data_IF_805275969269
#
_entry.id   IF_805275969269
#
_cell.length_a   1.000
_cell.length_b   1.000
_cell.length_c   1.000
_cell.angle_alpha   90.00
_cell.angle_beta   90.00
_cell.angle_gamma   90.00
#
_symmetry.space_group_name_H-M   'P 1'
#
loop_
_entity.id
_entity.type
_entity.pdbx_description
1 polymer ?
#
# COMPACT_ATOMS: atom_id res chain seq x y z
N UNK A 1 4.08 8.89 6.75
CA UNK A 1 3.68 8.41 7.06
C UNK A 1 3.50 6.68 7.71
N UNK A 2 2.12 7.08 9.00
CA UNK A 2 1.91 5.91 9.84
C UNK A 2 0.08 6.09 10.11
N UNK A 3 -0.25 5.11 10.53
CA UNK A 3 -1.33 5.28 11.16
C UNK A 3 -2.59 5.73 11.54
N UNK A 4 -1.48 7.69 11.82
CA UNK A 4 -2.56 8.23 13.07
C UNK A 4 -1.93 7.75 14.35
N UNK A 5 -1.40 7.20 14.19
CA UNK A 5 -1.07 6.56 16.24
C UNK A 5 -0.71 7.55 16.92
N UNK A 6 -0.37 7.80 18.57
CA UNK A 6 -0.82 8.44 18.87
C UNK A 6 1.03 8.97 18.84
N UNK A 7 1.97 8.32 18.97
CA UNK A 7 2.99 9.23 18.76
C UNK A 7 3.54 10.24 17.53
N UNK A 8 2.98 10.41 16.71
CA UNK A 8 2.50 11.42 15.32
C UNK A 8 2.22 12.66 16.25
N UNK A 9 1.38 12.87 16.59
CA UNK A 9 0.80 14.01 17.23
C UNK A 9 1.46 14.58 18.52
N UNK A 10 2.08 13.62 19.22
CA UNK A 10 3.02 13.40 20.57
C UNK A 10 4.55 14.61 20.13
N UNK A 11 5.07 13.59 19.11
CA UNK A 11 6.12 14.31 18.52
C UNK A 11 6.02 15.86 17.63
N UNK A 12 4.75 15.77 17.05
CA UNK A 12 4.63 17.31 16.52
C UNK A 12 4.17 18.20 17.50
N UNK A 13 3.43 17.94 18.52
CA UNK A 13 3.36 18.69 19.73
C UNK A 13 4.47 19.18 20.60
N UNK A 14 6.06 18.10 20.32
CA UNK A 14 7.11 18.50 20.85
C UNK A 14 7.94 19.10 19.92
N UNK A 15 7.96 19.19 19.09
CA UNK A 15 8.52 19.94 17.26
C UNK A 15 8.36 21.34 17.57
N UNK A 16 7.02 21.34 17.81
CA UNK A 16 6.31 22.80 17.19
C UNK A 16 5.73 22.40 15.60
N UNK A 17 5.98 21.11 15.23
CA UNK A 17 5.56 20.81 13.90
C UNK A 17 4.09 20.90 13.63
N UNK A 18 3.45 20.99 12.59
CA UNK A 18 1.73 21.04 12.26
C UNK A 18 1.60 19.56 11.98
N UNK A 19 0.77 18.79 12.80
CA UNK A 19 0.32 17.62 12.19
C UNK A 19 -1.61 17.32 12.15
N UNK A 20 -1.88 16.82 10.61
CA UNK A 20 -3.03 16.68 10.55
C UNK A 20 -3.57 15.74 10.53
N UNK A 21 -3.86 14.86 11.92
CA UNK A 21 -4.37 13.43 12.03
C UNK A 21 -5.64 12.91 11.55
N UNK A 22 -6.66 13.75 11.05
CA UNK A 22 -8.07 13.60 10.34
C UNK A 22 -7.47 13.17 8.59
N UNK A 23 -6.53 13.98 7.90
CA UNK A 23 -6.33 13.91 6.83
C UNK A 23 -5.25 12.86 6.71
N UNK A 24 -4.51 12.90 7.57
CA UNK A 24 -2.79 11.67 7.22
C UNK A 24 -3.60 9.97 7.52
N UNK A 25 -4.49 9.64 8.55
CA UNK A 25 -5.34 8.60 8.71
C UNK A 25 -6.62 8.44 7.40
N UNK A 26 -7.20 9.04 7.12
CA UNK A 26 -8.14 8.79 6.20
C UNK A 26 -7.73 8.41 4.77
N UNK A 27 -6.54 9.41 4.42
CA UNK A 27 -6.44 9.68 2.65
C UNK A 27 -4.75 8.83 2.90
N UNK A 28 -3.50 9.45 3.88
CA UNK A 28 -2.22 9.69 3.36
C UNK A 28 -1.61 8.15 3.97
N UNK A 29 -2.13 7.81 5.47
CA UNK A 29 -1.81 6.57 5.80
C UNK A 29 -2.24 6.08 6.88
N UNK A 30 -2.50 4.36 6.72
CA UNK A 30 -3.30 3.65 7.41
C UNK A 30 -2.81 2.18 7.33
N UNK A 31 -2.75 1.59 8.08
CA UNK A 31 -2.00 0.02 8.80
C UNK A 31 -2.73 -1.19 7.29
N UNK A 32 -1.89 -2.13 7.57
CA UNK A 32 -2.67 -3.11 6.92
C UNK A 32 -1.83 -2.78 5.29
N UNK A 33 -1.57 -2.12 4.84
CA UNK A 33 -0.79 -1.54 3.23
C UNK A 33 0.58 -2.19 3.36
N UNK A 34 1.02 -2.60 1.62
CA UNK A 34 2.16 -3.18 1.63
C UNK A 34 2.70 -1.82 0.83
N UNK A 35 3.75 -1.99 -0.02
CA UNK A 35 4.84 -1.26 -0.86
C UNK A 35 4.37 -2.02 -2.34
N UNK A 36 3.53 -3.18 -2.90
CA UNK A 36 3.18 -3.75 -3.85
C UNK A 36 3.34 -3.13 -5.12
N UNK A 37 3.77 -3.01 -6.52
CA UNK A 37 3.89 -1.96 -7.34
C UNK A 37 2.41 -1.83 -7.46
N UNK A 38 1.62 -3.41 -7.88
CA UNK A 38 -0.14 -3.18 -8.16
C UNK A 38 -1.18 -3.03 -7.35
N UNK A 39 -0.70 -2.35 -6.03
CA UNK A 39 -1.33 -1.55 -5.20
C UNK A 39 -1.68 -0.19 -5.57
N UNK A 40 -2.76 0.04 -6.13
CA UNK A 40 -3.03 1.91 -6.19
C UNK A 40 -2.78 2.58 -4.47
N UNK A 41 -3.12 2.04 -3.73
CA UNK A 41 -3.16 2.48 -2.25
C UNK A 41 -1.92 1.71 -1.48
N UNK A 42 -0.97 1.17 -1.99
CA UNK A 42 0.05 1.33 -1.35
C UNK A 42 1.26 2.51 -1.41
N UNK A 43 2.21 2.44 -1.12
CA UNK A 43 3.14 2.94 -0.55
C UNK A 43 3.34 4.30 -1.98
N UNK A 44 3.58 4.02 -2.46
CA UNK A 44 3.70 5.47 -3.66
C UNK A 44 2.59 6.10 -3.93
N UNK A 45 1.01 4.67 -4.75
CA UNK A 45 0.03 5.23 -4.26
C UNK A 45 -0.25 6.66 -2.99
N UNK A 46 0.19 6.67 -1.96
CA UNK A 46 -0.12 7.18 -0.62
C UNK A 46 0.96 8.17 -0.88
N UNK A 47 1.66 8.55 -1.43
CA UNK A 47 2.82 9.68 -1.80
C UNK A 47 2.21 10.26 -2.72
N UNK A 48 1.48 9.96 -3.65
CA UNK A 48 0.82 10.38 -4.91
C UNK A 48 -0.41 11.20 -4.27
N UNK A 49 -1.33 10.60 -3.73
CA UNK A 49 -2.46 11.58 -2.22
C UNK A 49 -1.75 12.67 -1.55
N UNK A 50 -0.39 11.80 -1.20
CA UNK A 50 0.58 13.41 -0.17
C UNK A 50 0.28 14.60 -1.48
N UNK A 51 1.45 14.44 -2.29
CA UNK A 51 1.85 15.45 -3.59
C UNK A 51 0.57 16.26 -4.05
N UNK A 52 -0.53 15.44 -4.00
CA UNK A 52 -1.67 16.36 -4.64
C UNK A 52 -2.14 17.50 -3.65
N UNK A 53 -1.71 17.10 -2.28
CA UNK A 53 -1.92 18.17 -1.11
C UNK A 53 -0.59 19.19 -1.44
N UNK A 54 0.40 19.62 -2.36
CA UNK A 54 1.00 20.34 -1.69
C UNK A 54 0.88 21.94 -2.10
N UNK A 55 -0.14 22.15 -2.91
CA UNK A 55 -0.58 23.62 -3.12
C UNK A 55 -1.14 24.46 -2.33
N UNK A 56 -1.69 23.19 -1.38
CA UNK A 56 -2.93 23.71 -0.17
C UNK A 56 -2.49 23.87 1.24
N UNK A 57 -1.10 23.02 1.46
CA UNK A 57 -0.75 22.83 2.51
C UNK A 57 0.88 22.51 2.25
N UNK A 58 1.37 23.01 3.41
CA UNK A 58 3.21 22.98 3.28
C UNK A 58 2.96 21.71 3.58
N UNK A 59 4.43 20.73 2.80
CA UNK A 59 5.15 19.66 3.43
C UNK A 59 6.24 19.95 3.61
N UNK A 60 6.68 20.14 4.59
CA UNK A 60 8.05 20.26 5.12
C UNK A 60 9.08 19.04 5.17
N UNK A 61 7.99 18.07 6.17
CA UNK A 61 8.63 16.56 6.37
C UNK A 61 7.78 15.45 6.20
N UNK A 62 8.12 14.48 5.41
CA UNK A 62 7.93 13.26 5.30
C UNK A 62 8.62 11.94 6.14
N UNK A 63 8.18 11.32 7.20
CA UNK A 63 9.07 10.26 7.61
C UNK A 63 8.10 9.16 6.73
N UNK A 64 8.74 7.85 6.21
CA UNK A 64 8.69 7.05 5.82
C UNK A 64 8.97 5.75 6.22
N UNK A 65 7.67 5.06 6.73
CA UNK A 65 7.96 3.75 7.49
C UNK A 65 6.87 2.71 6.58
N UNK A 66 7.33 1.30 6.77
CA UNK A 66 6.21 0.02 5.86
C UNK A 66 6.88 -1.08 6.50
N UNK A 67 6.53 -1.56 7.68
CA UNK A 67 6.68 -2.74 8.29
C UNK A 67 6.15 -4.18 7.88
N UNK A 68 4.92 -3.97 7.24
CA UNK A 68 4.24 -4.96 6.33
C UNK A 68 4.89 -5.49 4.88
N UNK A 69 6.21 -4.74 4.60
CA UNK A 69 7.32 -5.12 3.57
C UNK A 69 7.76 -6.67 3.75
N UNK A 70 7.88 -6.86 5.18
CA UNK A 70 8.50 -8.55 5.37
C UNK A 70 7.70 -9.10 4.89
N UNK A 71 6.88 -9.15 4.11
CA UNK A 71 5.50 -9.83 3.24
C UNK A 71 6.60 -10.77 2.02
N UNK A 72 7.17 -9.46 1.62
CA UNK A 72 8.49 -9.87 0.15
C UNK A 72 9.76 -10.50 0.51
N UNK A 73 9.90 -10.84 2.01
CA UNK A 73 11.25 -11.47 2.18
C UNK A 73 10.94 -12.53 2.46
N UNK A 74 11.88 -13.26 2.45
CA UNK A 74 12.42 -14.88 2.65
C UNK A 74 13.74 -15.56 3.66
N UNK A 75 13.38 -15.74 4.75
CA UNK A 75 14.37 -15.66 5.80
C UNK A 75 15.62 -16.40 5.48
N UNK A 76 15.19 -17.08 4.94
CA UNK A 76 16.85 -17.36 4.28
C UNK A 76 17.54 -17.05 3.19
N UNK A 77 16.48 -16.35 2.04
CA UNK A 77 17.38 -15.25 0.86
C UNK A 77 16.99 -14.57 0.77
N UNK A 78 16.10 -13.87 1.51
CA UNK A 78 16.40 -12.51 1.72
C UNK A 78 15.18 -11.14 0.92
N UNK A 79 15.55 -10.20 0.01
CA UNK A 79 14.02 -9.74 -0.54
C UNK A 79 14.49 -9.41 -2.07
N UNK A 80 13.85 -10.01 -3.10
CA UNK A 80 13.84 -10.27 -4.50
C UNK A 80 14.96 -8.93 -4.84
N UNK A 81 15.59 -9.31 -5.58
CA UNK A 81 16.09 -8.13 -6.21
C UNK A 81 17.30 -7.41 -5.63
N UNK A 82 17.35 -6.29 -6.20
CA UNK A 82 18.92 -5.30 -5.18
C UNK A 82 18.99 -4.23 -5.86
N UNK A 83 19.95 -3.46 -5.14
CA UNK A 83 20.31 -1.73 -4.91
C UNK A 83 20.34 -1.33 -6.11
N UNK A 84 20.51 -2.20 -7.42
CA UNK A 84 21.36 -2.01 -9.03
C UNK A 84 19.63 -1.90 -9.76
N UNK A 85 18.74 -2.79 -9.60
CA UNK A 85 17.61 -2.62 -10.04
C UNK A 85 16.83 -1.23 -10.93
N UNK A 86 16.86 -1.25 -12.06
CA UNK A 86 15.84 0.32 -12.26
C UNK A 86 14.76 0.68 -11.48
N UNK A 87 14.46 1.76 -11.13
CA UNK A 87 13.44 2.27 -10.28
C UNK A 87 12.24 1.92 -11.26
N UNK A 88 11.28 1.64 -10.54
CA UNK A 88 9.97 1.58 -11.13
C UNK A 88 8.76 2.36 -10.54
N UNK A 89 8.29 2.85 -11.34
CA UNK A 89 7.07 4.41 -10.75
C UNK A 89 5.76 3.59 -11.36
N UNK A 90 4.96 3.41 -10.59
CA UNK A 90 3.49 2.86 -10.79
C UNK A 90 3.10 4.27 -11.67
N UNK A 91 2.12 3.84 -12.67
CA UNK A 91 1.76 4.50 -14.11
C UNK A 91 0.39 5.02 -13.67
N UNK A 92 -0.25 4.41 -15.11
CA UNK A 92 -1.63 4.07 -14.91
C UNK A 92 -2.03 2.38 -15.00
N UNK A 93 -3.12 2.21 -14.16
CA UNK A 93 -3.74 1.04 -14.32
C UNK A 93 -4.62 0.32 -15.01
N UNK A 94 -4.46 -0.51 -16.06
CA UNK A 94 -5.56 -0.91 -17.09
C UNK A 94 -6.19 -2.53 -16.86
N UNK A 95 -7.18 -2.95 -16.90
CA UNK A 95 -7.82 -3.52 -17.21
C UNK A 95 -7.75 -4.33 -18.68
N UNK A 96 -7.19 -5.27 -18.94
CA UNK A 96 -6.74 -5.79 -20.27
C UNK A 96 -7.51 -7.04 -20.99
N UNK A 97 -8.15 -7.58 -19.65
CA UNK A 97 -9.50 -8.86 -20.32
C UNK A 97 -10.53 -8.42 -20.52
N UNK A 98 -11.63 -8.76 -20.98
CA UNK A 98 -12.72 -8.53 -21.31
C UNK A 98 -13.76 -8.51 -20.15
N UNK A 99 -13.43 -9.18 -19.10
CA UNK A 99 -14.26 -10.12 -18.38
C UNK A 99 -13.67 -10.61 -16.87
N UNK A 100 -13.59 -10.96 -15.90
CA UNK A 100 -13.12 -11.76 -15.32
C UNK A 100 -13.03 -13.69 -15.55
N UNK A 101 -11.60 -13.74 -15.22
CA UNK A 101 -11.06 -14.92 -15.32
C UNK A 101 -11.68 -15.95 -14.48
N UNK A 102 -11.60 -17.26 -14.95
CA UNK A 102 -12.04 -18.06 -13.47
C UNK A 102 -11.03 -18.66 -12.39
N UNK A 103 -9.35 -18.60 -12.80
CA UNK A 103 -8.20 -18.48 -12.24
C UNK A 103 -7.08 -17.20 -12.46
N UNK A 104 -6.00 -17.98 -11.42
CA UNK A 104 -4.74 -16.74 -11.49
C UNK A 104 -4.30 -17.50 -12.83
N UNK A 105 -4.00 -18.56 -13.04
CA UNK A 105 -3.71 -19.10 -14.35
C UNK A 105 -4.36 -19.28 -15.31
N UNK A 106 -5.79 -18.80 -15.57
CA UNK A 106 -6.20 -18.48 -16.49
C UNK A 106 -6.24 -17.01 -16.96
N UNK A 107 -5.49 -16.27 -16.04
CA UNK A 107 -5.52 -14.80 -15.85
C UNK A 107 -3.72 -14.96 -16.91
N UNK A 108 -3.34 -15.88 -16.34
CA UNK A 108 -1.85 -15.15 -16.75
C UNK A 108 -1.73 -16.11 -18.59
N UNK A 109 -2.50 -17.65 -19.03
CA UNK A 109 -2.73 -17.80 -19.87
C UNK A 109 -3.55 -16.81 -20.73
N UNK A 110 -4.25 -16.55 -20.38
CA UNK A 110 -4.71 -15.32 -21.32
C UNK A 110 -3.75 -14.16 -21.94
N UNK A 111 -3.14 -13.77 -20.86
CA UNK A 111 -2.31 -12.67 -20.49
C UNK A 111 -1.25 -13.05 -21.69
N UNK A 112 -0.55 -14.23 -21.39
CA UNK A 112 0.68 -15.05 -22.63
C UNK A 112 0.18 -14.84 -24.13
N UNK A 113 -1.63 -15.39 -24.01
CA UNK A 113 -1.65 -15.13 -25.67
C UNK A 113 -2.22 -13.76 -26.21
N UNK A 114 -2.35 -13.46 -25.51
CA UNK A 114 -3.36 -11.69 -26.19
C UNK A 114 -2.66 -10.67 -26.14
N UNK A 115 -1.28 -11.15 -24.86
CA UNK A 115 -0.93 -9.88 -24.87
C UNK A 115 -0.51 -8.63 -25.98
N UNK A 116 0.63 -9.52 -26.90
CA UNK A 116 1.08 -8.88 -28.29
C UNK A 116 -0.39 -7.65 -28.90
N UNK A 117 -1.38 -8.70 -29.10
CA UNK A 117 -2.62 -7.88 -29.64
C UNK A 117 -3.00 -6.80 -28.68
N UNK A 118 -3.07 -6.97 -27.21
CA UNK A 118 -3.81 -5.41 -26.21
C UNK A 118 -2.55 -4.67 -26.55
N UNK A 119 -1.25 -4.65 -26.84
CA UNK A 119 -0.01 -3.57 -26.73
C UNK A 119 -0.50 -3.22 -28.16
N UNK A 120 -0.52 -3.77 -28.96
CA UNK A 120 -1.01 -3.37 -30.85
C UNK A 120 -2.02 -2.22 -30.56
N UNK A 121 -3.24 -2.98 -29.92
CA UNK A 121 -4.44 -1.80 -29.86
C UNK A 121 -4.49 -0.94 -29.19
N UNK A 122 -3.39 -0.58 -28.04
CA UNK A 122 -3.26 0.61 -27.16
C UNK A 122 -3.17 1.50 -27.88
N UNK A 123 -4.06 2.71 -27.73
CA UNK A 123 -3.73 4.11 -28.81
C UNK A 123 -2.39 4.50 -27.85
N UNK A 124 -2.10 5.19 -29.13
CA UNK A 124 -0.68 6.21 -28.29
C UNK A 124 -0.23 6.92 -27.32
N UNK A 125 -1.48 7.59 -26.94
CA UNK A 125 -1.65 8.74 -25.87
C UNK A 125 -1.54 7.94 -24.70
N UNK A 126 -1.84 6.22 -24.58
CA UNK A 126 -1.63 5.91 -23.35
C UNK A 126 -0.37 4.91 -23.28
N UNK A 127 0.53 4.95 -24.18
CA UNK A 127 1.88 4.50 -23.54
C UNK A 127 2.66 4.72 -23.22
N UNK A 128 2.88 4.23 -21.92
CA UNK A 128 3.66 5.57 -20.68
C UNK A 128 4.16 4.97 -20.11
N UNK A 129 5.49 5.33 -19.73
CA UNK A 129 6.19 4.46 -18.54
C UNK A 129 5.36 4.20 -17.39
N UNK A 130 5.99 2.97 -16.18
CA UNK A 130 5.12 2.87 -15.00
C UNK A 130 3.51 1.99 -15.78
N UNK A 131 3.24 1.97 -16.77
CA UNK A 131 1.65 1.42 -16.96
C UNK A 131 1.80 -0.14 -16.55
N UNK A 132 0.59 -0.77 -16.43
CA UNK A 132 -0.15 -2.14 -15.61
C UNK A 132 -0.68 -2.31 -16.28
N UNK A 133 -0.66 -3.26 -16.90
CA UNK A 133 -2.02 -4.47 -17.88
C UNK A 133 -2.17 -5.15 -16.43
N UNK A 134 -3.97 -4.98 -16.47
CA UNK A 134 -4.50 -6.04 -15.26
C UNK A 134 -5.27 -6.83 -16.12
N UNK A 135 -5.40 -8.38 -15.37
CA UNK A 135 -6.15 -9.46 -15.58
C UNK A 135 -6.99 -10.09 -14.86
N UNK A 136 -8.16 -9.48 -14.85
CA UNK A 136 -8.94 -9.82 -13.50
C UNK A 136 -9.46 -11.55 -13.53
N UNK A 137 -9.36 -11.99 -12.09
CA UNK A 137 -9.44 -13.53 -12.04
C UNK A 137 -10.41 -13.34 -10.55
N UNK A 138 -11.28 -14.67 -10.70
CA UNK A 138 -12.12 -14.82 -9.66
C UNK A 138 -11.35 -15.99 -8.41
N UNK A 139 -11.58 -15.21 -6.95
CA UNK A 139 -11.20 -15.94 -6.13
C UNK A 139 -12.37 -16.83 -5.41
N UNK A 140 -12.95 -17.64 -5.40
CA UNK A 140 -13.95 -18.24 -4.83
C UNK A 140 -13.89 -18.95 -3.48
N UNK A 141 -11.98 -18.65 -2.49
CA UNK A 141 -12.43 -19.03 -1.25
C UNK A 141 -12.43 -17.14 -0.58
N UNK A 142 -13.02 -16.37 -1.50
CA UNK A 142 -13.01 -15.07 -0.38
C UNK A 142 -14.22 -14.05 -1.53
N UNK A 143 -14.68 -13.50 -0.28
CA UNK A 143 -16.11 -12.74 -0.77
C UNK A 143 -15.98 -11.68 -1.41
N UNK A 144 -16.80 -11.21 -2.21
CA UNK A 144 -16.97 -9.85 -2.74
C UNK A 144 -18.21 -9.92 -3.12
N UNK A 145 -18.27 -8.01 -4.08
CA UNK A 145 -19.63 -7.57 -3.97
C UNK A 145 -19.28 -7.28 -5.62
N UNK A 146 -20.21 -8.15 -6.98
CA UNK A 146 -19.70 -7.33 -7.86
C UNK A 146 -20.91 -6.00 -8.57
N UNK A 147 -20.69 -5.18 -8.90
CA UNK A 147 -21.98 -4.04 -8.84
C UNK A 147 -21.31 -3.70 -10.58
N UNK A 148 -22.28 -3.75 -11.14
CA UNK A 148 -22.69 -3.65 -12.23
C UNK A 148 -23.61 -2.31 -12.84
N UNK A 149 -23.01 -1.37 -13.64
CA UNK A 149 -23.46 -0.50 -13.95
C UNK A 149 -24.64 -0.31 -15.12
N UNK A 150 -26.01 -0.08 -14.86
CA UNK A 150 -26.79 -0.67 -15.87
C UNK A 150 -27.26 0.66 -16.77
N UNK A 151 -26.60 1.65 -15.76
CA UNK A 151 -26.93 3.15 -16.55
C UNK A 151 -25.93 4.39 -15.76
N UNK A 152 -25.66 4.88 -16.68
CA UNK A 152 -24.33 5.82 -16.25
C UNK A 152 -25.45 7.52 -15.57
N UNK A 153 -25.23 7.79 -14.96
CA UNK A 153 -25.54 9.42 -14.20
C UNK A 153 -25.31 10.39 -15.47
N UNK A 154 -26.52 10.99 -15.98
CA UNK A 154 -26.64 12.63 -16.34
C UNK A 154 -26.10 13.74 -15.81
N UNK A 155 -26.04 14.02 -14.54
CA UNK A 155 -25.90 15.02 -13.76
C UNK A 155 -24.78 14.90 -12.81
N UNK A 156 -24.36 13.69 -12.38
CA UNK A 156 -23.72 13.42 -11.55
C UNK A 156 -24.37 13.66 -10.09
N UNK A 157 -23.48 13.65 -8.65
CA UNK A 157 -24.28 13.86 -7.48
C UNK A 157 -23.73 12.66 -6.65
N UNK A 158 -24.13 12.49 -5.54
CA UNK A 158 -23.15 11.73 -4.61
C UNK A 158 -23.49 10.07 -4.53
N UNK A 159 -22.23 8.98 -4.18
CA UNK A 159 -22.80 7.59 -4.48
C UNK A 159 -22.24 7.10 -2.92
N UNK A 160 -23.27 6.98 -2.10
CA UNK A 160 -22.35 5.94 -0.94
C UNK A 160 -22.35 4.59 -1.14
N UNK A 161 -21.11 4.00 -0.57
CA UNK A 161 -20.53 2.82 -0.17
C UNK A 161 -21.07 2.11 1.11
N UNK A 162 -21.55 1.22 1.46
CA UNK A 162 -21.32 0.80 2.88
C UNK A 162 -21.77 -1.17 2.67
N UNK A 163 -21.05 -1.37 4.24
CA UNK A 163 -20.68 -2.78 4.81
C UNK A 163 -21.26 -2.72 6.01
N UNK A 164 -22.06 -3.54 6.38
CA UNK A 164 -22.77 -4.06 7.59
C UNK A 164 -22.91 -2.63 8.13
N UNK A 165 -22.04 -2.74 9.69
CA UNK A 165 -21.89 -1.56 10.65
C UNK A 165 -20.39 -0.42 10.52
N UNK A 166 -19.79 -1.19 9.16
CA UNK A 166 -18.49 -0.33 8.98
C UNK A 166 -18.73 1.23 8.24
N UNK A 167 -17.43 1.96 8.09
CA UNK A 167 -17.47 2.83 7.77
C UNK A 167 -17.99 3.18 6.48
N UNK A 168 -18.70 4.03 6.33
CA UNK A 168 -19.39 4.85 4.52
C UNK A 168 -18.23 5.06 3.81
N UNK A 169 -18.42 5.33 2.78
CA UNK A 169 -17.71 5.76 1.81
C UNK A 169 -18.32 6.47 0.71
N UNK A 170 -17.67 7.95 0.51
CA UNK A 170 -19.06 8.72 0.08
C UNK A 170 -18.10 9.30 -1.19
N UNK A 171 -18.30 9.00 -2.10
CA UNK A 171 -17.71 9.94 -3.45
C UNK A 171 -18.91 10.78 -4.38
N UNK A 172 -17.72 11.89 -4.72
CA UNK A 172 -18.83 12.38 -5.58
C UNK A 172 -18.86 11.92 -7.07
N UNK A 173 -19.45 11.53 -7.72
CA UNK A 173 -19.45 11.10 -9.56
C UNK A 173 -19.48 12.83 -10.02
N UNK A 174 -18.71 12.56 -11.28
CA UNK A 174 -18.84 13.56 -12.21
C UNK A 174 -20.15 13.19 -13.02
N UNK A 175 -20.36 14.52 -13.58
CA UNK A 175 -21.75 13.99 -14.47
C UNK A 175 -20.94 13.49 -16.31
N UNK A 176 -22.03 13.07 -16.95
CA UNK A 176 -21.57 13.00 -18.05
C UNK A 176 -20.56 11.61 -18.61
N UNK A 177 -20.39 11.09 -18.07
CA UNK A 177 -19.40 9.62 -18.27
C UNK A 177 -20.43 8.46 -18.65
N UNK A 178 -19.67 7.56 -20.07
CA UNK A 178 -20.19 6.75 -19.98
C UNK A 178 -19.94 5.87 -18.92
N UNK A 179 -20.90 4.31 -19.07
CA UNK A 179 -20.78 3.14 -17.94
C UNK A 179 -19.17 2.71 -18.13
N UNK A 180 -18.46 2.46 -19.33
CA UNK A 180 -16.87 2.64 -18.83
C UNK A 180 -16.37 3.37 -18.04
N UNK A 181 -16.48 4.99 -18.71
CA UNK A 181 -15.88 5.58 -17.86
C UNK A 181 -16.22 5.22 -16.57
N UNK A 182 -17.42 5.66 -16.27
CA UNK A 182 -17.53 5.21 -14.63
C UNK A 182 -17.38 4.20 -13.96
N UNK A 183 -17.40 3.26 -14.63
CA UNK A 183 -16.16 1.58 -13.83
C UNK A 183 -15.17 1.82 -13.69
N UNK A 184 -14.33 2.79 -14.60
CA UNK A 184 -13.08 2.72 -14.19
C UNK A 184 -12.86 3.52 -13.63
N UNK A 185 -13.56 4.66 -13.16
CA UNK A 185 -13.35 6.03 -12.22
C UNK A 185 -13.57 4.70 -11.26
N UNK A 186 -14.89 4.28 -11.28
CA UNK A 186 -15.54 4.31 -9.61
C UNK A 186 -14.05 3.31 -9.29
N UNK A 187 -13.60 2.14 -10.20
CA UNK A 187 -12.83 0.98 -9.82
C UNK A 187 -11.41 1.72 -9.32
N UNK A 188 -10.80 2.94 -9.96
CA UNK A 188 -9.65 3.59 -9.42
C UNK A 188 -9.87 4.28 -7.97
N UNK A 189 -10.86 4.83 -7.24
CA UNK A 189 -11.39 5.22 -6.05
C UNK A 189 -10.39 4.73 -4.91
N UNK A 190 -10.29 5.66 -4.27
CA UNK A 190 -9.37 5.15 -2.76
C UNK A 190 -10.33 4.98 -1.80
N UNK A 191 -11.56 3.82 -1.34
CA UNK A 191 -12.29 3.59 -0.58
C UNK A 191 -11.79 3.53 1.14
N UNK A 192 -10.63 3.68 1.30
CA UNK A 192 -9.98 3.74 2.54
C UNK A 192 -9.05 2.69 2.90
N UNK A 193 -8.90 2.22 3.91
CA UNK A 193 -8.22 0.75 5.28
C UNK A 193 -9.38 0.01 4.94
N UNK A 194 -9.47 -1.65 4.84
CA UNK A 194 -10.46 -2.92 4.50
C UNK A 194 -10.30 -3.04 2.81
N UNK A 195 -10.86 -1.71 2.41
CA UNK A 195 -11.29 -1.82 1.16
C UNK A 195 -10.54 -2.07 -0.74
N UNK A 196 -10.45 -2.76 -1.02
CA UNK A 196 -10.36 -3.15 -2.52
C UNK A 196 -11.28 -3.17 -3.56
N UNK A 197 -10.88 -2.29 -4.95
CA UNK A 197 -12.13 -2.65 -5.96
C UNK A 197 -11.50 -3.27 -6.99
N UNK A 198 -11.68 -3.92 -7.80
CA UNK A 198 -11.01 -4.30 -9.25
C UNK A 198 -12.03 -3.91 -9.86
N UNK A 199 -11.88 -3.49 -11.31
CA UNK A 199 -12.73 -3.52 -12.24
C UNK A 199 -12.50 -5.01 -13.52
N UNK A 200 -13.60 -5.35 -13.52
CA UNK A 200 -13.72 -6.68 -14.24
C UNK A 200 -13.58 -6.87 -15.68
N UNK A 201 -13.31 -5.51 -16.37
CA UNK A 201 -13.15 -5.29 -17.73
C UNK A 201 -14.58 -5.43 -18.28
N UNK A 202 -15.60 -5.92 -17.61
CA UNK A 202 -16.77 -5.73 -18.42
C UNK A 202 -17.53 -4.25 -18.50
N UNK A 203 -19.17 -4.60 -18.25
CA UNK A 203 -19.97 -3.49 -17.23
C UNK A 203 -19.68 -3.25 -15.97
N UNK A 204 -19.17 -3.55 -15.49
CA UNK A 204 -19.18 -4.02 -13.94
C UNK A 204 -17.71 -3.97 -13.13
N UNK A 205 -17.44 -3.75 -11.78
CA UNK A 205 -16.20 -4.11 -11.10
C UNK A 205 -16.68 -4.57 -9.30
N UNK A 206 -15.85 -5.38 -9.43
CA UNK A 206 -15.73 -6.24 -7.70
C UNK A 206 -15.54 -5.06 -6.58
N UNK A 207 -16.07 -4.77 -6.09
CA UNK A 207 -15.62 -4.32 -4.36
C UNK A 207 -15.79 -5.56 -3.28
N UNK A 208 -14.89 -5.13 -2.22
CA UNK A 208 -14.69 -6.16 -1.40
C UNK A 208 -14.23 -5.59 0.02
N UNK A 209 -14.27 -5.82 1.47
CA UNK A 209 -14.38 -5.68 2.62
C UNK A 209 -13.90 -6.60 3.18
N UNK A 210 -11.73 -6.43 3.47
CA UNK A 210 -11.29 -7.65 3.74
C UNK A 210 -11.16 -8.05 5.59
N UNK A 211 -12.07 -6.71 5.98
CA UNK A 211 -12.11 -7.00 8.02
C UNK A 211 -13.52 -7.55 7.73
N UNK A 212 -14.50 -7.87 7.56
CA UNK A 212 -15.42 -8.30 7.35
C UNK A 212 -15.69 -9.34 5.95
N UNK A 213 -15.71 -10.47 6.09
CA UNK A 213 -15.36 -11.57 4.80
C UNK A 213 -16.90 -12.08 4.25
N UNK A 214 -17.86 -11.52 5.17
CA UNK A 214 -19.38 -11.83 4.98
C UNK A 214 -19.99 -10.74 4.65
N UNK A 215 -19.70 -9.69 4.69
CA UNK A 215 -20.97 -8.37 4.65
C UNK A 215 -20.92 -7.99 3.31
N UNK A 216 -22.18 -7.91 2.77
CA UNK A 216 -22.84 -7.61 1.46
C UNK A 216 -22.48 -5.95 1.81
N UNK A 217 -21.99 -5.50 0.25
CA UNK A 217 -22.08 -4.24 0.32
C UNK A 217 -23.34 -3.57 -0.67
N UNK A 218 -23.63 -2.52 -0.01
CA UNK A 218 -24.90 -1.75 -0.63
C UNK A 218 -24.56 -0.66 -1.28
N UNK A 219 -24.76 0.18 -2.16
CA UNK A 219 -24.44 1.06 -2.58
C UNK A 219 -25.92 2.04 -3.33
N UNK A 220 -25.77 3.30 -2.41
CA UNK A 220 -27.03 4.07 -2.25
C UNK A 220 -26.35 5.59 -2.85
N UNK A 221 -27.19 5.71 -4.69
CA UNK A 221 -26.77 6.33 -5.72
C UNK A 221 -27.95 7.20 -5.92
N UNK A 222 -29.05 7.90 -5.23
CA UNK A 222 -30.16 8.73 -5.26
C UNK A 222 -30.13 9.82 -5.81
N UNK A 223 -28.44 10.31 -5.03
CA UNK A 223 -28.45 11.46 -5.73
C UNK A 223 -27.35 11.73 -6.66
N UNK A 224 -27.15 10.96 -7.41
CA UNK A 224 -26.25 10.61 -8.36
C UNK A 224 -26.98 10.35 -9.69
N UNK A 225 -28.50 9.65 -9.19
CA UNK A 225 -28.88 9.17 -10.55
C UNK A 225 -28.54 7.80 -11.29
N UNK A 226 -27.39 7.46 -10.79
CA UNK A 226 -26.29 6.56 -11.58
C UNK A 226 -27.57 4.72 -11.14
N UNK A 227 -27.70 4.53 -11.88
CA UNK A 227 -28.38 2.64 -12.06
C UNK A 227 -27.32 1.51 -11.96
N UNK A 228 -27.19 1.17 -10.54
CA UNK A 228 -26.26 0.26 -10.42
C UNK A 228 -27.39 -1.63 -9.76
N UNK A 229 -26.97 -2.78 -10.30
CA UNK A 229 -27.24 -3.50 -10.12
C UNK A 229 -26.09 -4.69 -8.84
N UNK A 230 -26.58 -5.16 -7.39
CA UNK A 230 -25.39 -5.55 -6.76
C UNK A 230 -25.71 -6.49 -6.46
N UNK A 231 -24.50 -7.83 -7.20
CA UNK A 231 -24.67 -9.13 -6.86
C UNK A 231 -23.67 -9.58 -5.98
N UNK A 232 -23.90 -10.62 -5.01
CA UNK A 232 -23.08 -11.39 -4.15
C UNK A 232 -22.28 -12.49 -4.97
N UNK A 233 -21.12 -12.09 -4.70
CA UNK A 233 -20.02 -12.87 -5.50
C UNK A 233 -18.90 -13.79 -4.91
N UNK A 234 -17.78 -14.32 -5.58
CA UNK A 234 -16.41 -14.51 -5.94
C UNK A 234 -15.50 -12.93 -5.39
N UNK A 235 -14.65 -12.53 -4.46
CA UNK A 235 -14.13 -11.34 -4.97
C UNK A 235 -13.21 -11.67 -6.06
N UNK A 236 -12.74 -10.74 -6.55
CA UNK A 236 -12.10 -10.57 -7.72
C UNK A 236 -10.38 -10.05 -7.34
N UNK A 237 -9.14 -10.75 -7.60
CA UNK A 237 -8.00 -10.62 -7.80
C UNK A 237 -7.43 -10.42 -9.06
N UNK A 238 -6.23 -10.21 -9.43
CA UNK A 238 -5.25 -9.33 -10.33
C UNK A 238 -4.15 -9.79 -10.60
N UNK A 239 -3.79 -10.10 -11.88
CA UNK A 239 -2.89 -10.89 -12.13
C UNK A 239 -2.37 -9.64 -13.19
N UNK A 240 -1.18 -9.39 -12.74
CA UNK A 240 -0.26 -8.12 -13.58
C UNK A 240 0.94 -8.15 -13.74
N UNK A 241 0.94 -7.49 -15.09
CA UNK A 241 2.16 -6.91 -15.88
C UNK A 241 2.56 -5.85 -16.21
N UNK A 242 3.89 -5.81 -15.63
CA UNK A 242 4.08 -4.09 -15.20
C UNK A 242 4.96 -3.84 -16.94
N UNK A 243 5.24 -2.32 -17.15
CA UNK A 243 5.48 -2.22 -18.18
C UNK A 243 7.03 -1.33 -17.60
N UNK A 244 8.19 -2.05 -17.98
CA UNK A 244 9.50 -1.49 -17.33
C UNK A 244 10.17 -0.28 -18.80
N UNK A 245 9.69 0.13 -19.88
CA UNK A 245 10.46 0.59 -20.17
C UNK A 245 10.35 2.04 -20.16
N UNK A 246 11.10 3.17 -20.42
CA UNK A 246 11.09 4.35 -19.95
C UNK A 246 10.27 5.41 -20.70
N UNK A 247 9.53 5.16 -21.81
CA UNK A 247 8.97 6.11 -22.77
C UNK A 247 7.96 5.31 -23.48
N UNK A 248 7.29 5.18 -24.53
CA UNK A 248 6.73 4.97 -25.35
C UNK A 248 7.16 3.97 -26.76
N UNK A 249 8.21 4.22 -26.74
CA UNK A 249 9.08 3.08 -28.12
C UNK A 249 9.19 2.15 -27.35
N UNK A 250 9.24 1.41 -26.28
CA UNK A 250 9.75 0.31 -26.29
C UNK A 250 8.24 -0.34 -25.66
N UNK A 251 6.87 0.13 -25.63
CA UNK A 251 5.81 -0.02 -25.74
C UNK A 251 5.19 -1.87 -26.09
N UNK A 252 5.89 -2.07 -27.52
CA UNK A 252 5.24 -3.48 -27.90
C UNK A 252 6.78 -4.45 -27.94
N UNK A 253 7.62 -3.94 -27.17
CA UNK A 253 8.64 -4.76 -27.21
C UNK A 253 8.58 -5.75 -25.45
N UNK A 254 8.25 -7.32 -26.11
CA UNK A 254 7.77 -8.11 -25.15
C UNK A 254 8.83 -7.70 -24.09
N UNK A 255 9.98 -7.94 -23.73
CA UNK A 255 11.22 -7.86 -22.62
C UNK A 255 10.91 -6.66 -21.78
N UNK A 256 10.00 -5.90 -22.43
CA UNK A 256 10.33 -4.59 -21.28
C UNK A 256 8.72 -4.59 -20.42
N UNK A 257 7.91 -6.13 -20.87
CA UNK A 257 6.74 -6.62 -19.86
C UNK A 257 7.53 -7.77 -18.93
N UNK A 258 7.02 -7.49 -17.45
CA UNK A 258 7.16 -8.47 -16.56
C UNK A 258 6.53 -8.65 -15.62
N UNK A 259 6.01 -9.80 -15.46
CA UNK A 259 4.91 -9.54 -14.22
C UNK A 259 5.19 -9.73 -12.47
N UNK A 260 6.54 -9.45 -12.37
CA UNK A 260 7.42 -8.89 -11.65
C UNK A 260 8.17 -7.46 -11.16
N UNK A 261 7.91 -6.77 -10.21
CA UNK A 261 8.76 -5.85 -9.99
C UNK A 261 9.35 -5.89 -8.69
N UNK A 262 10.48 -5.75 -8.05
CA UNK A 262 11.11 -5.34 -7.20
C UNK A 262 10.70 -4.46 -5.97
N UNK A 263 10.77 -5.16 -4.58
CA UNK A 263 10.55 -3.53 -3.83
C UNK A 263 11.07 -3.17 -3.80
N UNK A 264 12.87 -3.44 -4.44
CA UNK A 264 13.92 -2.12 -4.28
C UNK A 264 13.71 -1.07 -5.55
N UNK A 265 13.20 -1.40 -6.53
CA UNK A 265 12.15 -0.84 -7.97
C UNK A 265 10.92 0.18 -7.37
N UNK A 266 10.63 -0.73 -6.44
CA UNK A 266 9.12 0.55 -6.21
C UNK A 266 9.92 1.55 -5.17
N UNK A 267 11.18 0.89 -3.92
CA UNK A 267 11.40 2.13 -3.32
C UNK A 267 12.03 3.25 -3.78
N UNK A 268 12.84 2.97 -4.85
CA UNK A 268 13.45 3.55 -5.47
C UNK A 268 12.46 4.54 -6.28
N UNK A 269 11.70 3.99 -7.33
CA UNK A 269 10.52 4.81 -7.82
C UNK A 269 9.64 5.85 -7.26
N UNK A 270 9.41 5.36 -5.49
CA UNK A 270 9.29 6.35 -4.07
C UNK A 270 9.38 7.46 -4.25
N UNK A 271 10.92 6.98 -4.02
CA UNK A 271 12.27 8.44 -3.58
C UNK A 271 12.18 9.42 -4.97
N UNK A 272 12.77 8.86 -6.23
CA UNK A 272 12.22 9.50 -7.19
C UNK A 272 10.84 10.20 -7.53
N UNK A 273 9.87 9.56 -7.33
CA UNK A 273 8.48 10.59 -7.21
C UNK A 273 8.25 11.28 -6.55
N UNK A 274 9.05 11.34 -4.41
CA UNK A 274 8.83 12.26 -3.89
C UNK A 274 9.96 13.20 -4.01
N UNK A 275 11.13 13.24 -4.49
CA UNK A 275 12.43 14.03 -4.85
C UNK A 275 12.09 14.77 -5.86
N UNK A 276 11.74 14.50 -6.92
CA UNK A 276 10.84 15.48 -8.05
C UNK A 276 9.54 16.30 -7.81
N UNK A 277 8.73 15.46 -7.29
CA UNK A 277 7.91 16.72 -6.58
C UNK A 277 7.71 17.73 -5.49
N UNK A 278 8.41 17.06 -4.37
CA UNK A 278 8.48 18.09 -3.32
C UNK A 278 10.02 17.94 -2.89
N UNK A 279 10.83 19.00 -4.28
CA UNK A 279 12.46 18.81 -3.69
C UNK A 279 12.60 19.79 -2.63
N UNK A 280 11.94 20.57 -1.95
CA UNK A 280 12.30 21.44 -0.80
C UNK A 280 11.98 20.67 0.72
N UNK A 281 11.27 19.60 0.46
CA UNK A 281 10.88 18.23 1.75
C UNK A 281 11.85 17.54 2.05
N UNK A 282 12.26 17.71 3.49
CA UNK A 282 13.05 16.82 3.52
C UNK A 282 12.41 15.06 4.00
N UNK A 283 12.78 14.43 3.20
CA UNK A 283 12.43 12.56 3.96
C UNK A 283 13.25 12.25 4.75
N UNK A 284 12.68 11.30 5.44
CA UNK A 284 13.34 10.64 6.69
C UNK A 284 12.82 8.98 6.08
N UNK A 285 13.87 7.91 6.39
CA UNK A 285 13.31 6.76 6.53
C UNK A 285 13.16 6.25 8.35
N UNK A 286 12.28 6.30 8.41
CA UNK A 286 11.04 5.43 10.19
C UNK A 286 11.71 4.25 10.33
N UNK A 287 12.31 3.88 11.57
CA UNK A 287 12.93 2.47 11.41
C UNK A 287 12.57 1.97 13.09
N UNK A 288 11.18 1.63 13.07
CA UNK A 288 10.48 1.07 14.69
C UNK A 288 10.97 0.25 15.00
N UNK A 289 11.16 -0.34 16.24
CA UNK A 289 11.28 -1.06 16.91
C UNK A 289 10.15 -2.04 16.68
N UNK A 290 10.43 -3.02 16.71
CA UNK A 290 9.25 -4.38 15.82
C UNK A 290 10.03 -5.96 17.02
N UNK A 291 8.69 -6.09 17.55
CA UNK A 291 8.57 -7.49 18.76
C UNK A 291 7.23 -7.80 18.37
N UNK A 292 6.97 -8.95 17.40
CA UNK A 292 5.65 -9.57 16.96
C UNK A 292 5.92 -11.18 17.27
N UNK A 293 5.98 -11.51 18.37
CA UNK A 293 6.05 -13.18 18.71
C UNK A 293 5.41 -13.29 20.03
N UNK A 294 5.41 -14.36 20.21
CA UNK A 294 4.94 -15.23 21.03
C UNK A 294 5.07 -15.01 22.41
N UNK A 295 5.22 -14.64 23.10
CA UNK A 295 5.85 -13.86 24.69
C UNK A 295 5.61 -15.42 25.56
N UNK A 296 5.34 -16.49 25.17
CA UNK A 296 4.88 -17.42 26.08
C UNK A 296 5.76 -18.75 25.52
N UNK A 297 6.12 -18.56 23.93
CA UNK A 297 6.84 -19.58 23.01
C UNK A 297 7.92 -20.40 23.97
N UNK A 298 7.90 -21.24 23.82
CA UNK A 298 9.07 -21.90 24.49
C UNK A 298 10.21 -21.88 23.75
N UNK A 299 10.22 -21.75 22.63
CA UNK A 299 11.72 -21.86 21.93
C UNK A 299 12.06 -20.48 21.85
N UNK A 300 11.54 -19.55 22.31
CA UNK A 300 12.33 -17.93 23.05
C UNK A 300 12.22 -17.47 24.13
N UNK A 301 12.33 -19.02 25.05
CA UNK A 301 12.22 -18.35 26.26
C UNK A 301 13.27 -19.28 27.49
N UNK A 302 14.07 -18.89 28.30
CA UNK A 302 15.13 -19.94 29.13
C UNK A 302 14.40 -20.68 30.11
N UNK A 303 14.83 -21.69 30.51
CA UNK A 303 14.00 -21.96 32.04
C UNK A 303 13.83 -21.25 33.10
N UNK A 304 14.13 -20.04 33.02
CA UNK A 304 13.66 -19.17 34.38
C UNK A 304 12.64 -18.19 34.12
N UNK A 305 11.87 -17.73 32.77
CA UNK A 305 11.00 -17.36 32.08
C UNK A 305 11.73 -15.99 31.18
N UNK A 306 13.43 -16.01 31.15
CA UNK A 306 13.14 -14.96 30.61
C UNK A 306 13.65 -15.07 29.23
N UNK A 307 13.85 -14.28 28.27
CA UNK A 307 14.16 -14.09 27.32
C UNK A 307 15.47 -14.65 26.40
N UNK A 308 15.30 -15.57 25.39
CA UNK A 308 17.15 -16.41 25.10
C UNK A 308 16.64 -15.25 23.99
N UNK A 309 17.62 -14.47 24.06
CA UNK A 309 17.96 -13.43 22.59
C UNK A 309 18.15 -14.10 21.46
N UNK A 310 19.29 -15.26 21.24
CA UNK A 310 19.89 -15.56 20.62
C UNK A 310 18.88 -16.59 19.81
N UNK A 311 17.91 -17.40 20.55
CA UNK A 311 16.78 -17.78 19.96
C UNK A 311 15.97 -16.72 19.27
N UNK A 312 15.53 -15.95 19.95
CA UNK A 312 14.83 -14.36 19.58
C UNK A 312 14.93 -14.20 18.08
N UNK A 313 16.82 -13.97 18.02
CA UNK A 313 17.01 -13.29 16.65
C UNK A 313 16.77 -14.42 15.39
N UNK A 314 17.32 -15.53 15.92
CA UNK A 314 16.39 -16.95 14.77
C UNK A 314 15.69 -17.34 14.23
N UNK A 315 14.52 -16.25 14.92
CA UNK A 315 13.16 -16.66 14.44
C UNK A 315 12.84 -16.03 12.70
N UNK A 316 12.02 -16.76 12.58
CA UNK A 316 11.94 -16.13 11.01
C UNK A 316 11.13 -14.58 11.27
N UNK A 317 10.62 -14.43 11.91
CA UNK A 317 10.20 -12.64 11.37
C UNK A 317 11.10 -11.79 11.89
N UNK A 318 11.90 -12.41 13.25
CA UNK A 318 13.10 -11.13 12.89
C UNK A 318 13.78 -11.19 12.29
N UNK A 319 13.96 -12.72 11.16
CA UNK A 319 15.29 -12.36 10.14
C UNK A 319 14.71 -11.65 9.18
N UNK A 320 13.31 -11.71 8.67
CA UNK A 320 12.53 -11.37 7.70
C UNK A 320 12.53 -9.35 7.88
N UNK A 321 12.48 -9.31 9.51
CA UNK A 321 12.41 -7.85 9.56
C UNK A 321 13.95 -7.05 9.56
N UNK A 322 15.09 -7.88 9.89
CA UNK A 322 16.54 -7.08 9.60
C UNK A 322 16.73 -7.38 8.37
N UNK A 323 16.23 -8.40 7.70
CA UNK A 323 16.47 -8.07 6.35
C UNK A 323 15.73 -6.93 5.21
N UNK A 324 14.48 -6.79 5.64
CA UNK A 324 13.92 -5.64 5.07
C UNK A 324 14.38 -4.24 5.60
N UNK A 325 14.89 -4.45 6.89
CA UNK A 325 15.65 -3.08 7.44
C UNK A 325 16.93 -3.05 6.67
N UNK A 326 17.42 -3.65 6.50
CA UNK A 326 19.11 -3.61 5.95
C UNK A 326 18.61 -2.94 4.29
N UNK A 327 17.62 -3.55 3.35
CA UNK A 327 16.73 -2.87 2.11
C UNK A 327 16.78 -1.29 2.25
N UNK A 328 16.48 -1.04 3.08
CA UNK A 328 14.96 0.16 3.75
C UNK A 328 16.63 1.08 3.51
N UNK A 329 17.74 1.10 4.69
CA UNK A 329 18.82 1.27 5.22
C UNK A 329 19.40 2.10 4.25
N UNK A 330 19.79 0.91 2.31
CA UNK A 330 20.56 0.54 1.64
C UNK A 330 20.02 1.98 0.74
N UNK A 331 18.38 1.64 0.72
CA UNK A 331 17.39 2.50 -0.08
C UNK A 331 17.88 4.16 0.31
N UNK A 332 17.60 4.30 1.73
CA UNK A 332 17.73 5.41 2.34
C UNK A 332 19.26 6.11 2.24
N UNK A 333 20.58 5.42 2.21
CA UNK A 333 21.85 5.80 1.73
C UNK A 333 22.21 6.06 0.43
N UNK A 334 21.36 5.15 -0.60
CA UNK A 334 21.13 5.70 -2.04
C UNK A 334 20.81 7.06 -2.53
N UNK A 335 19.66 7.38 -1.60
CA UNK A 335 18.76 8.82 -2.06
C UNK A 335 19.16 9.81 -1.09
N UNK A 336 20.40 9.49 -0.11
CA UNK A 336 20.54 10.36 0.71
C UNK A 336 19.11 11.05 1.72
N UNK A 337 18.79 9.99 2.01
CA UNK A 337 17.92 10.45 3.58
C UNK A 337 18.19 9.41 4.10
N UNK A 338 18.22 10.64 5.67
CA UNK A 338 18.61 9.90 7.07
C UNK A 338 17.47 9.18 7.40
N UNK A 339 17.99 8.10 8.09
CA UNK A 339 17.46 7.02 9.20
C UNK A 339 17.14 7.50 10.42
N UNK A 340 16.16 7.74 10.80
CA UNK A 340 15.47 7.56 12.14
C UNK A 340 15.20 6.56 12.84
N UNK A 341 16.15 5.95 13.57
CA UNK A 341 16.59 4.88 14.23
C UNK A 341 15.74 4.80 15.60
N UNK A 342 14.40 4.77 15.64
CA UNK A 342 13.99 4.74 16.61
C UNK A 342 13.99 3.43 17.34
N UNK A 343 13.85 2.31 16.48
CA UNK A 343 14.11 1.01 17.03
C UNK A 343 15.33 1.21 18.44
N UNK A 344 16.37 1.22 17.75
CA UNK A 344 17.51 1.06 18.57
C UNK A 344 18.10 2.36 19.47
N UNK A 345 17.12 3.52 19.75
CA UNK A 345 17.22 4.34 20.55
C UNK A 345 15.74 4.50 22.16
N UNK A 346 14.53 3.71 21.35
CA UNK A 346 13.78 3.86 22.42
C UNK A 346 13.75 3.05 23.72
N UNK A 347 14.75 2.47 23.95
CA UNK A 347 15.07 1.74 25.10
C UNK A 347 14.02 0.28 24.84
N UNK A 348 13.08 -0.37 24.33
CA UNK A 348 12.42 -1.23 24.16
C UNK A 348 13.46 -2.20 23.63
N UNK A 349 13.58 -3.40 24.62
CA UNK A 349 14.60 -4.24 24.21
C UNK A 349 13.64 -5.66 24.75
N UNK A 350 14.06 -6.93 24.43
CA UNK A 350 13.49 -8.10 25.47
C UNK A 350 12.97 -8.27 27.11
N UNK A 351 14.01 -7.50 27.49
CA UNK A 351 14.17 -7.37 29.20
C UNK A 351 12.81 -6.69 29.45
N UNK A 352 12.20 -5.05 28.83
CA UNK A 352 11.13 -4.50 28.70
C UNK A 352 9.97 -4.71 27.93
N UNK A 353 10.27 -5.26 26.90
CA UNK A 353 8.86 -5.81 26.11
C UNK A 353 7.69 -5.75 26.38
N UNK A 354 7.74 -6.34 27.26
CA UNK A 354 5.79 -6.99 28.42
C UNK A 354 5.39 -5.72 28.72
N UNK A 355 5.97 -4.49 28.67
CA UNK A 355 5.82 -3.37 29.16
C UNK A 355 5.14 -2.67 28.42
N UNK A 356 5.36 -2.78 26.64
CA UNK A 356 5.13 -1.82 25.77
C UNK A 356 4.63 -2.48 24.16
N UNK A 357 4.39 -3.79 24.67
CA UNK A 357 3.49 -4.82 23.75
C UNK A 357 2.55 -5.67 24.12
N UNK A 358 1.85 -6.51 23.21
CA UNK A 358 1.38 -7.50 23.30
C UNK A 358 1.93 -8.48 23.07
N UNK A 359 1.26 -9.91 23.77
CA UNK A 359 1.96 -11.50 22.66
C UNK A 359 0.94 -11.38 21.59
N UNK A 360 1.91 -11.24 20.67
CA UNK A 360 1.37 -11.82 19.20
C UNK A 360 0.61 -10.67 18.48
N UNK A 361 0.82 -9.15 19.06
CA UNK A 361 0.39 -8.20 18.39
C UNK A 361 1.50 -7.33 18.12
N UNK A 362 1.62 -6.81 16.62
CA UNK A 362 2.99 -5.97 16.08
C UNK A 362 2.73 -4.23 16.59
N UNK A 363 1.56 -4.08 17.40
CA UNK A 363 1.20 -2.45 17.65
C UNK A 363 1.84 -3.03 19.05
N UNK A 364 2.44 -1.72 19.45
CA UNK A 364 2.79 -0.69 21.02
C UNK A 364 0.95 -0.51 21.51
N UNK A 365 1.36 -1.06 23.18
CA UNK A 365 1.11 -0.13 24.19
C UNK A 365 0.94 1.40 24.20
N UNK A 366 -0.02 1.82 24.86
CA UNK A 366 -0.28 3.45 24.95
C UNK A 366 1.49 4.09 25.22
N UNK A 367 2.53 3.20 26.11
CA UNK A 367 3.16 3.67 27.05
C UNK A 367 4.31 3.17 25.95
N UNK A 368 4.52 2.29 25.40
CA UNK A 368 5.32 2.23 23.81
C UNK A 368 5.18 3.09 22.79
N UNK A 369 4.23 3.94 22.59
CA UNK A 369 3.95 5.10 21.94
C UNK A 369 4.16 5.80 21.87
N UNK A 370 4.55 6.44 23.76
CA UNK A 370 5.21 7.31 24.18
C UNK A 370 6.26 7.17 23.95
N UNK A 371 7.17 6.05 24.23
CA UNK A 371 8.28 6.09 24.21
C UNK A 371 9.41 6.18 22.54
N UNK A 372 8.76 5.71 21.49
CA UNK A 372 9.00 6.03 20.17
C UNK A 372 8.62 7.50 20.15
N UNK A 373 7.37 8.43 20.78
CA UNK A 373 7.81 9.70 20.25
C UNK A 373 8.89 10.41 21.00
N UNK A 374 9.13 10.05 22.29
CA UNK A 374 10.43 10.70 23.39
C UNK A 374 11.80 10.47 22.19
N UNK A 375 12.09 9.08 22.24
CA UNK A 375 13.12 8.26 21.42
C UNK A 375 13.02 9.52 19.54
N UNK A 376 11.80 9.33 19.17
CA UNK A 376 11.94 10.21 18.36
C UNK A 376 13.01 12.04 18.52
N UNK A 377 11.98 12.09 19.22
CA UNK A 377 11.93 13.66 19.58
C UNK A 377 13.49 13.90 19.89
N UNK A 378 14.29 13.15 20.45
CA UNK A 378 15.57 13.17 20.90
C UNK A 378 16.27 12.43 19.96
N UNK A 379 15.93 12.01 19.12
CA UNK A 379 17.01 11.54 17.71
C UNK A 379 17.41 13.23 16.86
N UNK A 380 15.44 14.12 17.17
CA UNK A 380 15.70 15.14 15.75
C UNK A 380 16.74 15.98 16.44
N UNK A 381 16.37 16.26 17.82
CA UNK A 381 17.02 17.59 18.56
C UNK A 381 18.27 17.28 19.26
N UNK A 382 19.10 16.26 18.71
CA UNK A 382 20.07 15.56 19.21
C UNK A 382 21.13 15.51 17.83
N UNK A 383 20.50 15.01 16.41
CA UNK A 383 20.96 15.70 14.93
C UNK A 383 21.70 14.01 14.99
N UNK A 384 21.27 13.34 15.74
CA UNK A 384 21.31 12.17 15.53
C UNK A 384 20.90 11.19 14.45
N UNK A 385 21.93 10.75 13.59
CA UNK A 385 21.23 10.36 12.23
C UNK A 385 22.56 9.60 11.68
N UNK A 386 21.91 8.19 11.03
CA UNK A 386 22.67 7.33 10.73
C UNK A 386 22.46 7.85 8.88
#
# INVERSE_FOLDING_TARGET
MGDGTPWQQQFADQTGCIFYPKLNRRYISYGGSDSAPATMNGTLGRAKLLVALKDSLPIDIIMISNTNDMNFTDPDTGVEGSIDDEPWMQGSKRTAAKSVLDSKEAAKAYCEKNLRKILKATPKAQRAAGNMLVFPYANPNRHGNRIEIIAPSKHGGEICFHVGRSPRVNLTLPAGMSVAQTREWLASKFYGAGWSAVDNGDNSFTISYYYDKNNKVWVDTKESGLQVAVTDGPRVEEYVVFYTGKDASGWTKSCNWTDKVSLWSCYKGLMEYLKSNLPNTEIYWFMPSYFNFDFNAPEVLRADGSFDEEAFEKTERNRKWMQLSAVQRAIAQRYNCRVLEVGKYCGINLKNVRDYYLSKDPHLKKEGYAQWSKALYEIFKAGKWE
#
